data_IF_381735846066
#
_entry.id   IF_381735846066
#
_cell.length_a   1.000
_cell.length_b   1.000
_cell.length_c   1.000
_cell.angle_alpha   90.00
_cell.angle_beta   90.00
_cell.angle_gamma   90.00
#
_symmetry.space_group_name_H-M   'P 1'
#
loop_
_entity.id
_entity.type
_entity.pdbx_description
1 polymer ?
#
# COMPACT_ATOMS: atom_id res chain seq x y z
N UNK A 1 -22.58 25.86 -48.11
CA UNK A 1 -22.59 24.15 -47.65
C UNK A 1 -20.81 24.39 -47.47
N UNK A 2 -20.54 24.04 -45.92
CA UNK A 2 -19.62 23.67 -45.35
C UNK A 2 -18.21 23.91 -45.60
N UNK A 3 -17.61 25.24 -44.73
CA UNK A 3 -17.05 25.03 -43.31
C UNK A 3 -15.40 24.78 -43.84
N UNK A 4 -15.27 25.65 -42.91
CA UNK A 4 -13.15 25.84 -43.33
C UNK A 4 -12.32 24.80 -42.52
N UNK A 5 -11.86 23.99 -42.49
CA UNK A 5 -10.93 23.12 -41.71
C UNK A 5 -10.24 24.72 -40.98
N UNK A 6 -10.30 24.48 -39.24
CA UNK A 6 -9.38 24.79 -38.20
C UNK A 6 -7.95 23.79 -38.36
N UNK A 7 -6.65 24.11 -38.55
CA UNK A 7 -5.50 23.90 -37.78
C UNK A 7 -5.80 24.03 -36.49
N UNK A 8 -5.48 23.15 -35.65
CA UNK A 8 -5.49 23.84 -33.65
C UNK A 8 -3.91 23.45 -33.65
N UNK A 9 -3.63 24.01 -33.21
CA UNK A 9 -1.74 24.15 -32.88
C UNK A 9 -1.92 23.52 -32.00
N UNK A 10 -0.77 22.34 -31.75
CA UNK A 10 0.10 21.05 -30.87
C UNK A 10 1.32 21.58 -30.65
N UNK A 11 1.07 22.26 -29.67
CA UNK A 11 2.84 22.38 -28.84
C UNK A 11 2.59 22.89 -27.80
N UNK A 12 3.11 22.18 -26.66
CA UNK A 12 2.99 22.85 -25.15
C UNK A 12 3.30 21.39 -24.28
N UNK A 13 4.18 20.66 -24.42
CA UNK A 13 4.86 20.51 -22.91
C UNK A 13 6.15 20.59 -23.49
N UNK A 14 6.60 21.27 -22.10
CA UNK A 14 7.78 21.43 -21.51
C UNK A 14 8.36 20.31 -20.86
N UNK A 15 9.58 19.12 -20.96
CA UNK A 15 9.67 18.33 -20.82
C UNK A 15 10.66 19.10 -18.84
N UNK A 16 9.68 18.13 -18.02
CA UNK A 16 10.34 18.60 -16.60
C UNK A 16 11.91 17.88 -16.33
N UNK A 17 12.76 18.63 -15.67
CA UNK A 17 13.93 18.46 -15.88
C UNK A 17 14.94 17.36 -15.38
N UNK A 18 15.82 16.57 -16.24
CA UNK A 18 17.12 15.96 -15.49
C UNK A 18 17.16 15.16 -14.03
N UNK A 19 17.42 13.88 -14.25
CA UNK A 19 17.88 13.35 -13.14
C UNK A 19 19.23 14.03 -12.54
N UNK A 20 19.42 14.09 -11.36
CA UNK A 20 20.86 14.09 -10.31
C UNK A 20 21.77 13.13 -10.61
N UNK A 21 23.00 13.67 -10.45
CA UNK A 21 24.11 13.10 -10.64
C UNK A 21 24.90 12.15 -10.06
N UNK A 22 25.52 11.01 -10.87
CA UNK A 22 25.93 9.65 -10.16
C UNK A 22 27.32 10.01 -9.02
N UNK A 23 27.17 9.46 -7.83
CA UNK A 23 28.17 9.76 -7.33
C UNK A 23 29.31 8.65 -6.95
N UNK A 24 30.08 8.78 -7.86
CA UNK A 24 31.91 7.89 -7.81
C UNK A 24 32.04 8.36 -7.02
N UNK A 25 32.90 7.24 -5.76
CA UNK A 25 33.81 7.37 -4.76
C UNK A 25 34.10 7.32 -3.97
N UNK A 26 34.53 6.39 -2.55
CA UNK A 26 35.63 6.20 -2.13
C UNK A 26 35.58 4.86 -1.19
N UNK A 27 36.39 3.65 -1.92
CA UNK A 27 36.62 2.52 -1.23
C UNK A 27 37.97 3.27 -0.23
N UNK A 28 38.06 2.84 1.00
CA UNK A 28 39.22 2.78 1.80
C UNK A 28 39.11 1.44 2.48
N UNK A 29 40.42 1.07 2.02
CA UNK A 29 40.97 -0.10 2.93
C UNK A 29 41.60 0.27 4.04
N UNK A 30 41.61 -0.70 4.91
CA UNK A 30 42.08 -0.43 6.37
C UNK A 30 42.91 -2.53 6.03
N UNK A 31 44.08 -2.43 6.21
CA UNK A 31 44.64 -3.55 6.36
C UNK A 31 45.42 -3.36 7.61
N UNK A 32 45.50 -3.74 8.70
CA UNK A 32 46.47 -3.82 10.09
C UNK A 32 46.93 -5.32 10.03
N UNK A 33 48.02 -5.49 9.78
CA UNK A 33 49.02 -6.73 9.94
C UNK A 33 49.11 -7.22 11.59
N UNK A 34 48.90 -8.41 11.86
CA UNK A 34 49.78 -9.52 12.89
C UNK A 34 50.21 -8.78 13.96
N UNK A 35 49.90 -9.67 15.51
CA UNK A 35 50.64 -10.44 15.94
C UNK A 35 50.19 -11.12 17.31
N UNK A 36 50.74 -11.70 17.89
CA UNK A 36 50.17 -12.12 19.57
C UNK A 36 49.20 -13.36 19.94
N UNK A 37 50.38 -14.49 20.45
CA UNK A 37 49.54 -16.05 20.27
C UNK A 37 49.40 -15.75 21.78
N UNK A 38 48.23 -16.24 22.82
CA UNK A 38 48.82 -16.88 23.72
C UNK A 38 47.43 -18.13 24.11
N UNK A 39 47.80 -19.26 24.50
CA UNK A 39 47.14 -20.30 24.81
C UNK A 39 46.34 -20.12 25.75
N UNK A 40 45.12 -20.64 26.29
CA UNK A 40 44.48 -21.67 27.82
C UNK A 40 44.04 -22.17 26.95
N UNK A 41 43.53 -23.62 28.19
CA UNK A 41 43.37 -24.64 28.23
C UNK A 41 41.65 -25.14 28.60
N UNK A 42 41.19 -26.45 28.27
CA UNK A 42 40.20 -26.77 28.03
C UNK A 42 39.79 -27.08 29.60
N UNK A 43 38.37 -26.96 30.08
CA UNK A 43 37.32 -27.33 31.22
C UNK A 43 36.90 -28.26 31.13
N UNK A 44 36.88 -29.77 31.26
CA UNK A 44 36.09 -30.47 31.60
C UNK A 44 35.03 -30.60 31.95
N UNK A 45 33.79 -31.28 31.22
CA UNK A 45 32.39 -31.60 31.73
C UNK A 45 32.61 -33.00 32.08
N UNK A 46 32.72 -33.48 33.33
CA UNK A 46 32.45 -34.76 34.03
C UNK A 46 31.15 -34.60 34.51
N UNK A 47 30.16 -36.41 33.71
CA UNK A 47 28.65 -35.83 33.94
C UNK A 47 28.68 -36.76 35.00
N UNK A 48 27.15 -37.07 34.76
CA UNK A 48 26.28 -38.05 35.88
C UNK A 48 24.70 -38.20 34.87
N UNK A 49 24.99 -39.37 34.44
CA UNK A 49 23.64 -40.28 33.93
C UNK A 49 23.44 -41.01 35.61
N UNK A 50 22.57 -41.22 36.18
CA UNK A 50 21.44 -42.14 36.25
C UNK A 50 20.18 -42.27 36.38
N UNK A 51 19.41 -43.21 35.70
CA UNK A 51 18.30 -43.97 35.55
C UNK A 51 17.03 -43.52 36.43
N UNK A 52 16.53 -43.92 35.23
CA UNK A 52 14.38 -44.49 35.15
C UNK A 52 13.83 -45.16 36.23
N UNK A 53 12.59 -44.97 36.66
CA UNK A 53 11.87 -45.74 36.72
C UNK A 53 10.18 -45.76 37.25
N UNK A 54 9.53 -46.28 36.05
CA UNK A 54 8.41 -46.41 36.00
C UNK A 54 7.51 -47.47 36.59
N UNK A 55 6.81 -47.18 37.39
CA UNK A 55 5.20 -47.60 37.48
C UNK A 55 4.02 -47.13 38.59
N UNK A 56 2.89 -47.86 37.82
CA UNK A 56 1.75 -48.18 38.38
C UNK A 56 0.76 -46.80 39.24
N UNK A 57 -0.61 -46.76 38.47
CA UNK A 57 -1.61 -46.18 39.03
C UNK A 57 -2.84 -46.70 38.83
N UNK A 58 -3.55 -47.23 39.98
CA UNK A 58 -4.75 -48.11 39.38
C UNK A 58 -5.97 -46.89 38.95
N UNK A 59 -6.71 -47.82 38.07
CA UNK A 59 -8.16 -47.18 37.61
C UNK A 59 -9.07 -47.77 38.91
N UNK A 60 -10.05 -47.25 39.11
CA UNK A 60 -11.25 -47.28 39.04
C UNK A 60 -12.58 -46.60 38.85
N UNK A 61 -13.51 -46.76 37.96
CA UNK A 61 -15.12 -46.75 37.95
C UNK A 61 -15.87 -45.72 38.08
N UNK A 62 -16.84 -45.40 37.37
CA UNK A 62 -17.97 -45.11 36.88
C UNK A 62 -18.82 -44.19 38.33
N UNK A 63 -19.13 -42.90 38.31
CA UNK A 63 -20.18 -42.26 38.51
C UNK A 63 -20.90 -41.15 38.14
N UNK A 64 -22.16 -41.43 37.92
CA UNK A 64 -23.00 -40.49 37.25
C UNK A 64 -23.50 -39.28 38.45
N UNK A 65 -23.83 -38.52 37.56
CA UNK A 65 -25.07 -37.10 38.09
C UNK A 65 -24.25 -35.71 38.43
N UNK A 66 -24.52 -34.59 37.90
CA UNK A 66 -24.62 -33.44 38.23
C UNK A 66 -24.79 -32.69 36.67
N UNK A 67 -26.04 -31.98 36.90
CA UNK A 67 -26.69 -31.13 36.05
C UNK A 67 -26.17 -29.60 36.18
N UNK A 68 -24.95 -29.16 35.25
CA UNK A 68 -24.51 -27.69 36.05
C UNK A 68 -24.32 -26.90 35.04
N UNK A 69 -25.42 -26.03 34.79
CA UNK A 69 -25.72 -24.93 33.82
C UNK A 69 -24.59 -24.00 33.00
N UNK A 70 -24.33 -24.41 31.83
CA UNK A 70 -23.11 -23.83 31.22
C UNK A 70 -23.73 -21.89 31.34
N UNK A 71 -22.66 -21.28 31.45
CA UNK A 71 -22.99 -19.88 31.48
C UNK A 71 -22.95 -19.12 29.56
N UNK A 72 -24.29 -18.99 29.44
CA UNK A 72 -24.37 -18.23 28.11
C UNK A 72 -23.35 -17.02 27.53
N UNK A 73 -22.64 -17.62 26.88
CA UNK A 73 -21.70 -16.47 25.69
C UNK A 73 -22.83 -15.49 25.31
N UNK A 74 -22.37 -14.00 25.80
CA UNK A 74 -22.76 -13.19 25.00
C UNK A 74 -22.41 -12.94 23.82
N UNK A 75 -23.67 -12.91 22.76
CA UNK A 75 -22.71 -12.81 21.63
C UNK A 75 -22.28 -11.57 21.17
N UNK A 76 -21.03 -11.03 20.44
CA UNK A 76 -20.03 -10.56 20.10
C UNK A 76 -21.05 -9.60 19.12
N UNK A 77 -20.58 -8.17 19.45
CA UNK A 77 -21.63 -7.03 18.22
C UNK A 77 -21.15 -7.61 17.26
N UNK A 78 -22.23 -7.69 16.14
CA UNK A 78 -22.40 -8.18 15.15
C UNK A 78 -21.69 -6.39 14.04
N UNK A 79 -20.87 -6.84 13.39
CA UNK A 79 -20.57 -5.05 12.46
C UNK A 79 -21.76 -5.42 11.69
N UNK A 80 -21.89 -4.00 11.11
CA UNK A 80 -22.59 -3.96 9.98
C UNK A 80 -22.21 -4.48 8.99
N UNK A 81 -22.70 -5.09 8.04
CA UNK A 81 -22.28 -5.83 7.01
C UNK A 81 -22.38 -4.93 5.83
N UNK A 82 -22.03 -3.53 5.54
CA UNK A 82 -22.57 -2.76 4.77
C UNK A 82 -22.18 -3.43 3.61
N UNK A 83 -23.26 -4.18 2.90
CA UNK A 83 -22.98 -5.07 1.73
C UNK A 83 -22.70 -3.13 0.55
N UNK A 84 -22.28 -2.64 0.38
CA UNK A 84 -22.33 -2.11 -0.56
C UNK A 84 -21.84 -2.57 -1.74
N UNK A 85 -22.67 -3.11 -2.83
CA UNK A 85 -22.20 -3.91 -3.69
C UNK A 85 -21.97 -2.59 -5.14
N UNK A 86 -20.78 -2.08 -5.10
CA UNK A 86 -20.09 -1.52 -6.04
C UNK A 86 -20.50 -1.41 -7.34
N UNK A 87 -21.69 -0.92 -7.88
CA UNK A 87 -22.07 -0.81 -9.35
C UNK A 87 -21.06 -0.57 -10.11
N UNK A 88 -20.70 -1.62 -10.82
CA UNK A 88 -19.68 -1.71 -11.83
C UNK A 88 -19.49 -0.88 -13.10
N UNK A 89 -19.68 0.79 -12.50
CA UNK A 89 -19.40 1.52 -13.66
C UNK A 89 -17.98 1.54 -13.70
N UNK A 90 -17.34 0.78 -14.54
CA UNK A 90 -15.91 0.75 -14.79
C UNK A 90 -15.52 1.89 -15.31
N UNK A 91 -14.66 2.67 -14.70
CA UNK A 91 -13.97 4.43 -15.49
C UNK A 91 -13.81 3.52 -16.68
N UNK A 92 -13.95 4.16 -17.54
CA UNK A 92 -13.82 4.09 -18.70
C UNK A 92 -12.54 4.11 -18.73
N UNK A 93 -11.81 2.50 -19.35
CA UNK A 93 -10.51 2.14 -18.96
C UNK A 93 -9.77 3.12 -20.06
N UNK A 94 -8.75 3.87 -19.44
CA UNK A 94 -8.12 4.75 -20.27
C UNK A 94 -6.84 4.02 -21.02
N UNK A 95 -6.79 2.88 -21.73
CA UNK A 95 -5.80 2.74 -22.30
C UNK A 95 -4.85 3.70 -23.03
N UNK A 96 -3.35 2.78 -23.02
CA UNK A 96 -2.62 4.14 -23.80
C UNK A 96 -1.69 5.41 -23.11
N UNK A 97 -2.73 5.83 -21.88
CA UNK A 97 -2.50 7.14 -20.86
C UNK A 97 -2.73 7.00 -19.88
N UNK A 98 -1.81 7.53 -19.01
CA UNK A 98 -2.02 7.88 -17.42
C UNK A 98 -3.20 8.67 -16.87
N UNK A 99 -4.34 8.16 -16.01
CA UNK A 99 -5.21 9.05 -15.67
C UNK A 99 -4.82 9.71 -13.92
N UNK A 100 -4.71 10.83 -14.41
CA UNK A 100 -3.84 11.68 -13.00
C UNK A 100 -5.09 12.36 -12.37
N UNK A 101 -6.46 12.47 -12.70
CA UNK A 101 -7.36 13.30 -12.64
C UNK A 101 -8.67 12.17 -12.99
N UNK A 102 -9.57 12.77 -12.46
CA UNK A 102 -11.18 12.33 -12.23
C UNK A 102 -11.99 12.70 -13.57
N UNK A 103 -12.26 12.27 -14.88
CA UNK A 103 -12.89 13.27 -15.75
C UNK A 103 -14.13 13.65 -15.50
N UNK A 104 -14.50 14.70 -14.35
CA UNK A 104 -15.55 14.98 -13.87
C UNK A 104 -15.29 16.25 -14.06
N UNK A 105 -16.91 17.21 -13.62
CA UNK A 105 -16.56 18.14 -12.67
C UNK A 105 -17.63 18.61 -11.56
N UNK A 106 -17.23 17.75 -10.68
CA UNK A 106 -18.26 16.87 -9.36
C UNK A 106 -17.36 16.97 -8.68
N UNK A 107 -17.39 17.76 -7.33
CA UNK A 107 -16.41 18.13 -6.49
C UNK A 107 -16.47 17.25 -5.56
N UNK A 108 -15.78 15.90 -6.43
CA UNK A 108 -15.71 14.73 -5.86
C UNK A 108 -13.42 14.25 -5.36
N UNK A 109 -13.31 14.00 -4.42
CA UNK A 109 -11.87 13.25 -4.57
C UNK A 109 -11.99 12.05 -4.48
N UNK A 110 -10.60 11.47 -4.94
CA UNK A 110 -10.35 10.10 -4.33
C UNK A 110 -9.43 9.91 -3.64
N UNK A 111 -9.36 9.33 -2.21
CA UNK A 111 -7.93 8.93 -1.60
C UNK A 111 -7.83 7.80 -2.46
N UNK A 112 -6.22 8.16 -2.02
CA UNK A 112 -5.24 6.71 -2.73
C UNK A 112 -4.42 6.32 -1.67
N UNK A 113 -4.06 5.09 -1.55
CA UNK A 113 -2.73 5.06 -0.80
C UNK A 113 -1.80 3.82 -1.16
N UNK A 114 -0.35 4.39 -1.28
CA UNK A 114 0.45 2.97 -2.05
C UNK A 114 0.93 2.40 -0.54
N UNK A 115 1.06 1.19 -0.72
CA UNK A 115 1.52 0.04 0.40
C UNK A 115 2.69 -0.47 -0.02
N UNK A 116 3.88 0.13 0.47
CA UNK A 116 5.23 -0.49 -0.13
C UNK A 116 6.32 -0.44 0.71
N UNK A 117 6.11 0.52 2.14
CA UNK A 117 7.66 0.45 2.82
C UNK A 117 7.03 -0.55 4.35
N UNK A 118 6.95 0.28 5.37
CA UNK A 118 6.30 -0.43 6.98
C UNK A 118 4.69 -0.14 7.02
N UNK A 119 3.81 -1.04 7.90
CA UNK A 119 2.37 -0.76 7.80
C UNK A 119 1.71 0.41 8.92
N UNK A 120 2.40 0.99 9.72
CA UNK A 120 2.44 1.36 10.86
C UNK A 120 1.69 2.35 11.07
N UNK A 121 0.78 2.91 9.73
CA UNK A 121 -0.51 4.35 9.30
C UNK A 121 -1.67 3.12 9.66
N UNK A 122 -1.68 1.92 9.07
CA UNK A 122 -2.70 1.22 8.49
C UNK A 122 -3.85 1.28 9.61
N UNK A 123 -4.00 0.94 11.24
CA UNK A 123 -4.64 0.78 12.02
C UNK A 123 -5.30 2.16 11.80
N UNK A 124 -4.60 3.48 12.03
CA UNK A 124 -5.17 4.63 12.36
C UNK A 124 -5.66 5.22 10.74
N UNK A 125 -5.73 4.69 9.34
CA UNK A 125 -6.35 4.69 8.58
C UNK A 125 -7.48 3.91 8.18
N UNK A 126 -7.45 2.77 8.73
CA UNK A 126 -8.03 2.00 8.68
C UNK A 126 -9.89 2.44 9.52
N UNK A 127 -9.09 2.97 10.72
CA UNK A 127 -10.19 3.52 11.76
C UNK A 127 -10.87 4.73 11.27
N UNK A 128 -9.93 5.69 10.50
CA UNK A 128 -10.34 6.70 10.30
C UNK A 128 -11.41 6.73 9.16
N UNK A 129 -10.92 5.93 8.00
CA UNK A 129 -11.67 5.90 7.32
C UNK A 129 -13.19 5.49 7.22
N UNK A 130 -13.14 4.09 8.36
CA UNK A 130 -14.19 3.72 8.86
C UNK A 130 -15.07 4.87 9.58
N UNK A 131 -14.74 5.29 10.29
CA UNK A 131 -15.58 5.87 11.28
C UNK A 131 -16.26 7.23 10.27
N UNK A 132 -15.42 7.92 9.18
CA UNK A 132 -16.12 8.95 8.42
C UNK A 132 -16.93 8.52 7.02
N UNK A 133 -17.30 6.91 6.88
CA UNK A 133 -17.76 6.33 5.87
C UNK A 133 -17.19 6.73 4.16
N UNK A 134 -15.92 6.97 4.42
CA UNK A 134 -14.82 7.39 3.12
C UNK A 134 -14.82 6.23 2.67
N UNK A 135 -14.99 6.42 0.96
CA UNK A 135 -13.85 5.44 0.24
C UNK A 135 -12.73 5.85 -0.24
N UNK A 136 -12.56 4.72 -0.03
CA UNK A 136 -10.43 5.01 -0.58
C UNK A 136 -10.25 3.53 -1.46
N UNK A 137 -8.97 3.51 -2.20
CA UNK A 137 -8.57 3.03 -2.64
C UNK A 137 -6.68 2.63 -2.72
N UNK A 138 -6.24 1.67 -2.41
CA UNK A 138 -4.94 1.02 -2.17
C UNK A 138 -4.27 0.40 -2.84
N UNK A 139 -2.77 0.93 -3.26
CA UNK A 139 -2.28 0.44 -3.99
C UNK A 139 -0.84 -0.64 -3.85
N UNK A 140 -1.39 -1.91 -3.48
CA UNK A 140 -0.31 -2.87 -2.93
C UNK A 140 1.02 -3.24 -3.60
N UNK A 141 1.80 -3.32 -2.60
CA UNK A 141 2.78 -3.84 -3.78
C UNK A 141 2.58 -5.73 -2.93
N UNK A 142 3.07 -6.33 -4.01
CA UNK A 142 2.95 -7.97 -3.59
C UNK A 142 4.40 -8.30 -2.26
N UNK A 143 5.25 -8.01 -2.43
CA UNK A 143 6.12 -7.76 -0.93
C UNK A 143 5.55 -7.05 0.50
N UNK A 144 4.71 -6.35 0.36
CA UNK A 144 4.11 -5.75 1.35
C UNK A 144 2.87 -6.32 2.25
N UNK A 145 2.55 -7.02 0.70
CA UNK A 145 1.33 -8.67 1.04
C UNK A 145 1.65 -9.43 1.41
N UNK A 146 3.22 -9.89 1.17
CA UNK A 146 3.48 -11.24 1.86
C UNK A 146 4.06 -10.98 3.13
N UNK A 147 4.99 -9.49 3.68
CA UNK A 147 5.07 -9.03 4.76
C UNK A 147 3.68 -8.98 6.01
N UNK A 148 2.80 -8.67 5.31
CA UNK A 148 1.57 -7.91 6.24
C UNK A 148 0.03 -8.77 5.59
N UNK A 149 -0.10 -10.07 5.60
CA UNK A 149 -0.92 -10.74 5.36
C UNK A 149 -2.18 -10.06 5.51
N UNK A 150 -2.15 -9.96 7.01
CA UNK A 150 -3.78 -9.83 7.99
C UNK A 150 -4.27 -8.29 7.44
N UNK A 151 -3.51 -7.51 7.24
CA UNK A 151 -3.67 -6.14 7.31
C UNK A 151 -3.94 -6.15 5.70
N UNK A 152 -3.20 -6.70 4.66
CA UNK A 152 -4.01 -6.83 3.12
C UNK A 152 -5.42 -7.46 3.23
N UNK A 153 -5.75 -8.23 4.12
CA UNK A 153 -7.13 -8.87 4.11
C UNK A 153 -7.99 -7.74 4.56
N UNK A 154 -7.66 -7.46 5.71
CA UNK A 154 -8.19 -6.16 6.13
C UNK A 154 -8.61 -5.08 5.27
N UNK A 155 -8.02 -4.62 4.64
CA UNK A 155 -7.82 -3.57 3.53
C UNK A 155 -9.07 -3.95 2.97
N UNK A 156 -8.48 -5.21 1.89
CA UNK A 156 -9.60 -5.97 0.87
C UNK A 156 -11.38 -5.86 1.18
N UNK A 157 -11.55 -6.21 2.68
CA UNK A 157 -12.54 -6.39 3.10
C UNK A 157 -13.64 -4.95 2.91
N UNK A 158 -13.15 -3.97 3.14
CA UNK A 158 -13.37 -2.86 2.91
C UNK A 158 -13.37 -2.08 1.83
N UNK A 159 -12.15 -1.67 1.29
CA UNK A 159 -11.74 -0.65 0.23
C UNK A 159 -11.17 -1.56 -1.17
N UNK A 160 -11.51 -0.69 -2.12
CA UNK A 160 -10.58 -1.09 -3.08
C UNK A 160 -9.17 -1.50 -3.65
N UNK A 161 -8.81 -2.38 -4.12
CA UNK A 161 -7.35 -2.57 -4.35
C UNK A 161 -6.68 -2.85 -5.50
N UNK A 162 -5.24 -2.14 -5.26
CA UNK A 162 -4.80 -1.93 -6.94
C UNK A 162 -3.45 -2.46 -6.62
N UNK A 163 -2.85 -2.46 -7.99
CA UNK A 163 -1.16 -2.98 -8.38
C UNK A 163 -0.33 -2.13 -7.88
N UNK A 164 0.74 -2.49 -7.17
CA UNK A 164 2.03 -1.42 -7.35
C UNK A 164 3.24 -2.23 -7.36
N UNK A 165 3.33 -2.94 -8.25
CA UNK A 165 4.15 -4.26 -8.43
C UNK A 165 4.85 -4.96 -7.69
N UNK A 166 5.34 -5.82 -7.42
CA UNK A 166 5.83 -6.87 -6.20
C UNK A 166 6.60 -6.32 -5.79
N UNK A 167 8.14 -5.66 -5.80
CA UNK A 167 9.22 -4.95 -5.20
C UNK A 167 9.57 -3.59 -5.06
N UNK A 168 8.84 -3.18 -6.15
CA UNK A 168 8.28 -1.83 -5.99
C UNK A 168 9.59 -1.36 -7.11
N UNK A 169 10.63 -2.09 -8.27
CA UNK A 169 11.08 -0.99 -9.15
C UNK A 169 11.39 -0.16 -10.01
N UNK A 170 12.34 0.73 -10.46
CA UNK A 170 12.28 1.60 -11.40
C UNK A 170 12.00 1.05 -12.52
N UNK A 171 10.55 0.62 -13.06
CA UNK A 171 10.48 -0.08 -14.29
C UNK A 171 10.56 -0.05 -15.66
N UNK A 172 11.12 1.55 -16.21
CA UNK A 172 11.52 1.76 -17.24
C UNK A 172 12.90 1.53 -17.65
N UNK A 173 13.75 0.72 -16.13
CA UNK A 173 15.43 0.31 -16.62
C UNK A 173 14.69 -1.33 -16.33
N UNK A 174 14.11 -1.47 -16.51
CA UNK A 174 13.53 -3.20 -16.57
C UNK A 174 13.99 -3.42 -17.71
N UNK A 175 13.57 -4.94 -18.12
CA UNK A 175 13.18 -5.26 -19.62
C UNK A 175 11.80 -6.48 -19.19
N UNK A 176 11.36 -6.18 -20.52
CA UNK A 176 10.17 -6.13 -20.61
C UNK A 176 9.48 -7.71 -20.09
N UNK A 177 10.26 -8.53 -20.00
CA UNK A 177 9.92 -9.50 -19.17
C UNK A 177 9.97 -9.92 -17.63
N UNK A 178 10.59 -8.82 -17.06
CA UNK A 178 11.55 -8.37 -15.86
C UNK A 178 9.52 -7.49 -15.39
N UNK A 179 9.34 -6.43 -16.13
CA UNK A 179 8.17 -5.95 -15.92
C UNK A 179 6.77 -6.36 -16.11
N UNK A 180 6.85 -7.38 -16.84
CA UNK A 180 5.45 -8.47 -16.36
C UNK A 180 5.64 -9.13 -15.41
N UNK A 181 6.91 -9.97 -14.97
CA UNK A 181 7.32 -10.66 -13.88
C UNK A 181 6.74 -9.68 -12.63
N UNK A 182 6.93 -8.20 -12.54
CA UNK A 182 7.01 -7.79 -11.21
C UNK A 182 4.97 -7.57 -11.41
N UNK A 183 4.99 -7.41 -12.17
CA UNK A 183 3.19 -7.05 -12.41
C UNK A 183 2.28 -8.30 -11.98
N UNK A 184 2.42 -9.09 -12.80
CA UNK A 184 2.02 -10.40 -12.58
C UNK A 184 2.07 -10.94 -10.81
N UNK A 185 3.33 -10.90 -10.47
CA UNK A 185 3.27 -11.48 -9.42
C UNK A 185 2.91 -10.93 -8.16
N UNK A 186 2.55 -9.73 -8.56
CA UNK A 186 2.12 -8.32 -7.56
C UNK A 186 0.51 -8.85 -7.28
N UNK A 187 0.40 -8.90 -8.71
CA UNK A 187 -1.36 -8.92 -9.14
C UNK A 187 -1.54 -10.51 -8.42
N UNK A 188 -0.74 -11.46 -8.16
CA UNK A 188 -1.26 -13.18 -7.74
C UNK A 188 -1.17 -12.72 -6.41
N UNK A 189 -0.42 -12.06 -5.82
CA UNK A 189 -0.81 -11.90 -4.49
C UNK A 189 -1.48 -10.95 -3.87
N UNK A 190 -1.56 -9.97 -4.25
CA UNK A 190 -3.09 -9.20 -3.88
C UNK A 190 -3.57 -10.46 -4.36
N UNK A 191 -4.50 -10.66 -5.21
CA UNK A 191 -5.43 -11.44 -5.30
C UNK A 191 -5.88 -12.59 -4.12
N UNK A 192 -4.28 -13.54 -3.91
CA UNK A 192 -4.74 -14.39 -2.85
C UNK A 192 -4.83 -14.00 -1.52
N UNK A 193 -4.27 -13.12 -1.39
CA UNK A 193 -4.69 -12.39 0.48
C UNK A 193 -5.93 -11.55 0.31
N UNK A 194 -6.52 -10.49 -0.09
CA UNK A 194 -7.65 -9.83 -0.28
C UNK A 194 -9.03 -10.36 -0.89
N UNK A 195 -8.63 -11.57 -1.43
CA UNK A 195 -9.76 -12.23 -2.22
C UNK A 195 -10.32 -11.45 -3.39
N UNK A 196 -9.62 -10.65 -3.85
CA UNK A 196 -10.06 -9.23 -4.83
C UNK A 196 -8.84 -9.35 -6.00
N UNK A 197 -9.29 -9.17 -7.53
CA UNK A 197 -8.45 -8.96 -8.52
C UNK A 197 -8.14 -7.36 -8.35
N UNK A 198 -6.56 -7.08 -8.14
CA UNK A 198 -6.50 -5.64 -8.50
C UNK A 198 -6.92 -5.22 -10.08
N UNK A 199 -7.35 -5.60 -10.92
CA UNK A 199 -7.11 -5.09 -12.02
C UNK A 199 -8.38 -4.15 -11.85
N UNK A 200 -9.02 -2.99 -13.08
CA UNK A 200 -7.96 -2.79 -13.66
C UNK A 200 -7.30 -1.41 -13.14
N UNK A 201 -6.96 -1.49 -11.78
CA UNK A 201 -5.81 -0.16 -11.30
C UNK A 201 -4.18 -0.59 -11.07
N UNK A 202 -3.32 -0.22 -11.51
CA UNK A 202 -2.17 -0.55 -11.45
C UNK A 202 -1.32 1.07 -11.50
N UNK A 203 -0.64 1.53 -10.54
CA UNK A 203 0.48 2.34 -10.45
C UNK A 203 1.48 2.25 -10.11
N UNK A 204 2.53 2.89 -11.34
CA UNK A 204 3.81 2.88 -11.21
C UNK A 204 4.51 3.13 -10.18
N UNK A 205 5.66 2.71 -9.22
CA UNK A 205 6.62 2.80 -8.11
C UNK A 205 7.24 4.18 -9.33
N UNK A 206 7.26 5.64 -7.99
CA UNK A 206 7.62 6.52 -8.28
C UNK A 206 6.51 7.13 -9.00
N UNK A 207 5.61 6.88 -9.64
CA UNK A 207 4.83 7.45 -10.82
C UNK A 207 5.24 7.50 -12.03
N UNK A 208 6.79 6.59 -12.32
CA UNK A 208 7.17 6.64 -13.65
C UNK A 208 6.93 5.38 -14.26
N UNK A 209 6.14 5.78 -15.42
CA UNK A 209 6.20 4.60 -16.34
C UNK A 209 6.39 5.66 -18.07
N UNK A 210 7.33 4.75 -19.30
CA UNK A 210 7.31 5.39 -20.37
C UNK A 210 6.43 4.91 -21.31
N UNK A 211 6.50 5.02 -22.77
CA UNK A 211 5.20 4.32 -23.69
C UNK A 211 5.42 2.88 -23.51
N UNK A 212 6.64 1.96 -23.47
CA UNK A 212 6.75 0.93 -23.14
C UNK A 212 6.02 0.14 -22.23
N UNK A 213 6.47 0.75 -20.96
CA UNK A 213 5.40 -0.19 -19.88
C UNK A 213 4.36 0.15 -19.78
N UNK A 214 4.16 1.20 -20.16
CA UNK A 214 2.28 1.79 -19.88
C UNK A 214 1.72 0.45 -20.54
N UNK A 215 2.51 0.47 -21.83
CA UNK A 215 1.81 -0.59 -22.94
C UNK A 215 1.78 -2.39 -22.59
N UNK A 216 2.88 -2.30 -21.56
CA UNK A 216 2.95 -3.46 -20.96
C UNK A 216 1.81 -3.59 -19.92
N UNK A 217 1.54 -3.10 -19.22
CA UNK A 217 0.53 -3.11 -18.28
C UNK A 217 -0.61 -2.84 -18.77
N UNK A 218 -1.16 -2.43 -19.92
CA UNK A 218 -1.96 -2.33 -20.37
C UNK A 218 -2.76 -3.56 -20.96
N UNK A 219 -1.57 -4.27 -21.36
CA UNK A 219 -1.65 -5.87 -22.50
C UNK A 219 -2.35 -6.49 -21.04
N UNK A 220 -1.80 -6.50 -19.47
CA UNK A 220 -1.93 -7.13 -18.28
C UNK A 220 -3.54 -6.61 -18.04
N UNK A 221 -4.09 -6.19 -18.38
CA UNK A 221 -5.46 -5.24 -18.40
C UNK A 221 -5.47 -4.59 -17.24
N UNK A 222 -4.81 -3.60 -17.36
CA UNK A 222 -4.40 -2.36 -16.36
C UNK A 222 -4.56 -1.32 -16.90
N UNK A 223 -5.01 -0.28 -16.15
CA UNK A 223 -5.11 1.08 -16.18
C UNK A 223 -4.32 1.81 -15.44
N UNK A 224 -3.21 2.75 -15.83
CA UNK A 224 -2.39 3.75 -15.15
C UNK A 224 -2.89 4.73 -14.53
N UNK A 225 -2.40 4.55 -12.82
CA UNK A 225 -3.18 5.45 -12.28
C UNK A 225 -2.28 6.75 -11.73
N UNK A 226 -2.02 7.76 -11.77
CA UNK A 226 -1.56 8.56 -11.15
C UNK A 226 -2.23 9.51 -9.80
N UNK A 227 -1.77 10.61 -9.99
CA UNK A 227 -2.19 11.88 -9.00
C UNK A 227 -1.99 13.19 -9.55
N UNK A 228 -2.94 13.85 -8.59
CA UNK A 228 -2.91 15.30 -8.91
C UNK A 228 -2.25 15.67 -8.14
N UNK A 229 -2.82 15.49 -6.30
CA UNK A 229 -1.91 16.00 -5.29
C UNK A 229 -0.78 14.89 -4.53
N UNK A 230 0.00 14.92 -4.20
CA UNK A 230 1.44 14.39 -3.60
C UNK A 230 1.83 15.08 -2.35
N UNK A 231 1.13 14.18 -1.01
CA UNK A 231 1.18 14.55 0.18
C UNK A 231 2.86 14.47 0.93
N UNK A 232 3.76 14.11 -0.02
CA UNK A 232 4.66 13.38 0.28
C UNK A 232 5.08 12.75 2.07
N UNK A 233 3.84 12.44 2.47
CA UNK A 233 3.69 11.61 3.79
C UNK A 233 4.74 11.03 4.04
N UNK A 234 5.06 10.21 2.74
CA UNK A 234 6.68 8.84 2.85
C UNK A 234 7.62 9.49 3.43
N UNK A 235 8.01 10.61 2.81
CA UNK A 235 8.96 11.24 3.49
C UNK A 235 9.11 11.27 4.79
N UNK A 236 8.38 11.02 5.54
CA UNK A 236 8.53 11.06 6.78
C UNK A 236 8.96 12.66 7.70
N UNK A 237 8.78 12.72 9.19
CA UNK A 237 9.27 13.47 9.97
C UNK A 237 10.93 14.01 9.38
N UNK A 238 11.99 12.75 9.39
CA UNK A 238 12.95 13.12 8.78
C UNK A 238 13.45 13.60 7.53
N UNK A 239 12.33 13.51 7.16
CA UNK A 239 12.38 13.80 5.37
C UNK A 239 12.02 15.39 5.43
N UNK A 240 11.66 16.13 6.52
CA UNK A 240 11.18 17.70 6.71
C UNK A 240 9.91 17.94 6.68
N UNK A 241 8.60 16.54 6.39
CA UNK A 241 7.52 16.51 6.92
C UNK A 241 6.45 17.04 8.13
N UNK A 242 5.49 17.22 7.72
CA UNK A 242 4.83 17.80 9.40
C UNK A 242 3.36 16.94 8.74
N UNK A 243 2.48 16.98 9.64
CA UNK A 243 0.91 16.92 9.18
C UNK A 243 0.30 17.71 8.77
N UNK A 244 0.53 19.41 9.09
CA UNK A 244 0.13 20.47 8.23
C UNK A 244 0.43 20.35 7.51
N UNK A 245 1.72 19.87 6.50
CA UNK A 245 2.50 20.00 5.25
C UNK A 245 1.01 18.98 4.84
N UNK A 246 1.12 18.15 4.74
CA UNK A 246 0.37 17.01 4.39
C UNK A 246 -1.05 17.49 4.15
N UNK A 247 -1.82 18.35 5.26
CA UNK A 247 -3.15 18.79 4.84
C UNK A 247 -3.05 20.13 3.79
N UNK A 248 -1.47 20.66 3.92
CA UNK A 248 -1.69 21.80 3.35
C UNK A 248 -2.02 21.69 1.70
N UNK A 249 -0.93 20.43 1.35
CA UNK A 249 -0.88 20.14 0.31
C UNK A 249 -2.33 19.16 -0.54
N UNK A 250 -2.98 18.93 0.65
CA UNK A 250 -4.10 18.14 0.34
C UNK A 250 -5.16 19.12 -0.33
N UNK A 251 -5.11 21.03 0.27
CA UNK A 251 -6.15 21.69 0.26
C UNK A 251 -5.21 22.60 -1.57
N UNK A 252 -3.80 22.61 -1.28
CA UNK A 252 -3.30 23.00 -2.05
C UNK A 252 -4.51 23.28 -3.78
N UNK A 253 -5.03 23.71 -4.32
CA UNK A 253 -5.56 24.08 -5.43
C UNK A 253 -6.32 23.50 -5.42
N UNK A 254 -7.65 22.91 -4.95
CA UNK A 254 -8.82 21.71 -4.90
C UNK A 254 -9.35 21.92 -6.14
N UNK A 255 -9.45 21.58 -6.71
CA UNK A 255 -10.58 20.88 -8.35
C UNK A 255 -10.82 20.12 -8.04
N UNK A 256 -12.41 19.79 -8.89
CA UNK A 256 -13.00 18.64 -9.26
C UNK A 256 -12.45 17.26 -9.72
N UNK A 257 -12.31 16.44 -9.07
CA UNK A 257 -11.89 15.26 -9.88
C UNK A 257 -10.06 14.76 -9.04
N UNK A 258 -9.79 15.32 -8.21
CA UNK A 258 -9.15 15.35 -7.47
C UNK A 258 -8.34 13.75 -7.05
N UNK A 259 -7.16 13.45 -7.45
CA UNK A 259 -6.51 11.90 -6.85
C UNK A 259 -5.63 12.47 -6.24
N UNK A 260 -5.45 11.83 -4.84
CA UNK A 260 -4.92 12.44 -3.66
C UNK A 260 -3.54 11.23 -3.52
N UNK A 261 -2.25 11.20 -3.96
CA UNK A 261 -1.89 10.10 -3.50
C UNK A 261 -1.03 10.80 -2.00
N UNK A 262 -1.43 9.51 -0.87
CA UNK A 262 -0.81 9.27 0.56
C UNK A 262 -0.63 7.84 0.43
N UNK A 263 0.32 7.73 1.34
CA UNK A 263 1.11 6.48 2.02
C UNK A 263 0.14 5.55 2.99
N UNK A 264 0.37 4.35 3.51
CA UNK A 264 0.36 3.97 4.98
C UNK A 264 1.22 3.67 5.73
N UNK A 265 2.75 4.10 5.08
CA UNK A 265 3.65 4.03 6.43
C UNK A 265 5.03 5.26 5.25
N UNK A 266 6.09 5.81 6.39
CA UNK A 266 7.24 6.18 5.76
C UNK A 266 8.16 5.29 4.78
N UNK A 267 8.71 6.03 4.32
CA UNK A 267 10.16 4.87 3.73
C UNK A 267 11.48 5.01 4.91
N UNK A 268 11.35 5.17 5.37
CA UNK A 268 12.51 5.09 6.59
C UNK A 268 12.58 6.08 8.57
N UNK A 269 11.51 6.42 8.41
CA UNK A 269 11.58 6.81 10.34
C UNK A 269 10.29 6.36 11.22
N UNK A 270 9.63 5.55 9.93
CA UNK A 270 8.21 5.05 10.31
C UNK A 270 7.18 5.77 11.25
N UNK A 271 7.30 7.12 10.79
CA UNK A 271 6.52 8.06 10.79
C UNK A 271 5.24 8.24 10.22
N UNK A 272 3.87 8.54 10.55
CA UNK A 272 2.64 8.09 10.50
C UNK A 272 1.89 9.37 9.54
N UNK A 273 2.42 10.35 8.90
CA UNK A 273 2.24 11.29 9.02
C UNK A 273 0.62 11.66 8.08
N UNK A 274 0.80 10.78 6.94
CA UNK A 274 -0.03 10.61 6.44
C UNK A 274 -1.58 10.10 6.93
N UNK A 275 -1.73 9.10 8.17
CA UNK A 275 -2.88 8.73 9.05
C UNK A 275 -3.07 9.96 10.09
N UNK A 276 -2.24 10.82 10.26
CA UNK A 276 -2.23 11.49 11.26
C UNK A 276 -2.80 12.93 11.02
N UNK A 277 -2.54 12.56 9.20
CA UNK A 277 -3.57 14.50 8.89
C UNK A 277 -4.68 13.69 8.44
N UNK A 278 -4.83 12.25 8.31
CA UNK A 278 -6.24 12.09 7.25
C UNK A 278 -7.66 12.73 8.16
N UNK A 279 -7.86 12.75 9.31
CA UNK A 279 -9.02 13.47 9.67
C UNK A 279 -9.03 14.50 9.24
N UNK A 280 -8.33 15.47 9.28
CA UNK A 280 -8.07 16.97 9.31
C UNK A 280 -8.29 16.55 7.75
N UNK A 281 -7.56 16.44 6.63
CA UNK A 281 -7.89 16.11 5.35
C UNK A 281 -9.50 16.04 5.07
N UNK A 282 -9.97 15.41 5.86
CA UNK A 282 -11.59 14.98 5.16
C UNK A 282 -12.28 15.85 6.18
N UNK A 283 -11.83 16.23 6.88
CA UNK A 283 -12.81 17.35 7.46
C UNK A 283 -12.93 18.30 6.60
N UNK A 284 -11.42 18.67 6.12
CA UNK A 284 -11.17 19.92 5.54
C UNK A 284 -12.05 19.80 3.77
N UNK A 285 -12.13 18.70 3.25
CA UNK A 285 -12.71 18.70 2.37
C UNK A 285 -13.79 18.96 2.24
N UNK A 286 -14.41 18.08 2.85
CA UNK A 286 -15.94 18.46 3.38
C UNK A 286 -16.52 19.97 3.38
N UNK A 287 -15.97 20.40 4.41
CA UNK A 287 -16.14 21.68 4.55
C UNK A 287 -15.94 22.45 3.27
N UNK A 288 -15.07 22.19 2.07
CA UNK A 288 -15.21 22.68 1.06
C UNK A 288 -16.13 22.36 -0.12
N UNK A 289 -16.96 21.60 0.79
CA UNK A 289 -18.20 21.09 -0.37
C UNK A 289 -17.74 19.81 -1.14
N UNK A 290 -16.17 19.21 -0.95
CA UNK A 290 -16.11 17.85 -1.65
C UNK A 290 -16.64 16.58 -0.90
N UNK A 291 -17.13 15.56 -1.93
CA UNK A 291 -17.45 14.35 -1.68
C UNK A 291 -16.38 13.44 -1.95
N UNK A 292 -16.59 11.94 -1.52
CA UNK A 292 -15.43 11.19 -1.16
C UNK A 292 -15.69 10.06 -2.44
N UNK A 293 -14.87 9.52 -3.98
CA UNK A 293 -15.22 8.36 -4.31
C UNK A 293 -14.01 7.10 -4.54
N UNK A 294 -14.39 6.75 -5.13
CA UNK A 294 -13.22 5.58 -5.13
C UNK A 294 -12.64 5.67 -6.99
N UNK A 295 -11.33 5.41 -7.48
CA UNK A 295 -10.96 5.60 -8.68
C UNK A 295 -11.97 4.76 -9.43
N UNK A 296 -12.97 4.06 -9.12
CA UNK A 296 -14.16 3.15 -10.46
C UNK A 296 -15.25 3.21 -10.14
N UNK A 297 -15.55 4.35 -9.69
CA UNK A 297 -17.33 4.47 -9.09
C UNK A 297 -17.59 6.09 -9.65
#
# INVERSE_FOLDING_TARGET
>A
MLARGVLVDVEGQRPFGRAPQAWKGALLAAAFLLAGCAQQTPVAIAGAQVEAAAKDAPTPTLGLEGEGSQPSATPAPTLPQVGRQYETSRPAVVWGTRLSRLPTTRKVVALTFDAGANADGVPSILRTLQATGTPATFFLTGKWVQTYPQLALEIGHGYQVGNHTYDHPYLPQLPDAAVRKEIVAAGTMIASATGHDPRPLFRFPYGDGDARTIAIANQLGYSCIQWTVDTKGWRGISGGQTVDSVVSRVMANLEPGEIVLMHVGSAGDHSTLDADALPRSIAALKAQGYSFTTLTS
#
